data_IF_745557029046
#
_entry.id   IF_745557029046
#
_cell.length_a   1.000
_cell.length_b   1.000
_cell.length_c   1.000
_cell.angle_alpha   90.00
_cell.angle_beta   90.00
_cell.angle_gamma   90.00
#
_symmetry.space_group_name_H-M   'P 1'
#
loop_
_entity.id
_entity.type
_entity.pdbx_description
1 polymer ?
#
# COMPACT_ATOMS: atom_id res chain seq x y z
N UNK A 1 4.52 22.81 -16.05
CA UNK A 1 4.33 22.63 -14.69
C UNK A 1 3.92 21.09 -14.25
N UNK A 2 2.98 20.53 -15.41
CA UNK A 2 2.62 19.35 -15.01
C UNK A 2 3.40 18.38 -14.59
N UNK A 3 4.98 18.51 -15.11
CA UNK A 3 6.53 18.05 -15.38
C UNK A 3 6.74 18.03 -13.73
N UNK A 4 6.23 19.38 -12.78
CA UNK A 4 6.45 19.41 -11.19
C UNK A 4 5.65 18.28 -10.69
N UNK A 5 4.49 18.84 -10.76
CA UNK A 5 3.52 17.55 -10.29
C UNK A 5 3.91 15.99 -10.35
N UNK A 6 4.27 16.03 -12.03
CA UNK A 6 4.77 14.66 -11.88
C UNK A 6 5.98 14.11 -11.58
N UNK A 7 7.21 14.85 -11.01
CA UNK A 7 8.33 14.44 -10.22
C UNK A 7 8.16 14.01 -9.10
N UNK A 8 7.58 15.17 -8.34
CA UNK A 8 7.16 15.10 -7.01
C UNK A 8 6.49 13.55 -6.71
N UNK A 9 5.26 13.38 -7.36
CA UNK A 9 3.93 12.28 -6.97
C UNK A 9 4.87 11.09 -7.75
N UNK A 10 5.72 11.26 -8.70
CA UNK A 10 6.95 9.88 -8.60
C UNK A 10 7.80 9.60 -7.77
N UNK A 11 8.11 10.53 -7.18
CA UNK A 11 9.59 9.97 -6.29
C UNK A 11 8.58 9.86 -4.81
N UNK A 12 7.25 10.68 -4.09
CA UNK A 12 6.71 9.82 -3.30
C UNK A 12 5.71 8.92 -3.93
N UNK A 13 5.93 8.14 -4.86
CA UNK A 13 6.15 6.93 -5.01
C UNK A 13 6.46 5.55 -4.76
N UNK A 14 8.10 6.31 -4.98
CA UNK A 14 9.03 5.65 -4.78
C UNK A 14 9.28 4.82 -3.77
N UNK A 15 8.46 4.01 -3.02
CA UNK A 15 8.35 3.23 -1.57
C UNK A 15 9.89 2.56 -1.45
N UNK A 16 10.19 1.69 -2.44
CA UNK A 16 11.22 1.12 -2.31
C UNK A 16 12.48 2.07 -2.30
N UNK A 17 12.44 3.05 -2.48
CA UNK A 17 14.16 3.90 -2.89
C UNK A 17 14.29 4.54 -1.79
N UNK A 18 14.45 4.54 -0.41
CA UNK A 18 14.31 4.66 0.61
C UNK A 18 13.38 6.22 1.16
N UNK A 19 13.30 6.68 2.76
CA UNK A 19 12.52 7.40 3.42
C UNK A 19 12.99 8.78 2.67
N UNK A 20 14.65 8.86 2.25
CA UNK A 20 14.66 10.42 1.66
C UNK A 20 14.27 10.55 0.15
N UNK A 21 13.92 9.63 -0.61
CA UNK A 21 13.14 10.03 -2.02
C UNK A 21 12.04 10.13 -1.82
N UNK A 22 11.00 9.65 -1.15
CA UNK A 22 10.01 9.60 -0.66
C UNK A 22 9.81 11.36 -0.07
N UNK A 23 10.13 11.63 0.76
CA UNK A 23 10.31 12.99 1.67
C UNK A 23 10.46 13.83 0.32
N UNK A 24 11.80 13.95 -0.41
CA UNK A 24 12.02 15.01 -1.35
C UNK A 24 10.43 15.02 -2.09
N UNK A 25 10.04 14.03 -2.59
CA UNK A 25 9.05 14.02 -3.65
C UNK A 25 7.76 14.39 -3.03
N UNK A 26 7.81 14.72 -1.55
CA UNK A 26 6.30 15.15 -0.51
C UNK A 26 6.82 16.48 -0.58
N UNK A 27 8.34 17.11 -0.22
CA UNK A 27 8.78 18.58 0.05
C UNK A 27 8.32 19.09 -1.37
N UNK A 28 8.66 18.96 -2.90
CA UNK A 28 8.62 18.76 -4.17
C UNK A 28 6.75 19.72 -4.08
N UNK A 29 6.16 18.56 -3.82
CA UNK A 29 4.49 19.36 -3.94
C UNK A 29 4.07 20.02 -2.69
N UNK A 30 4.89 20.10 -1.57
CA UNK A 30 4.53 20.94 -0.89
C UNK A 30 5.13 22.68 -1.68
N UNK A 31 6.25 22.58 -1.58
CA UNK A 31 7.00 23.60 -2.28
C UNK A 31 5.88 24.35 -3.66
N UNK A 32 5.73 23.65 -4.39
CA UNK A 32 4.86 23.47 -5.58
C UNK A 32 3.43 24.62 -5.17
N UNK A 33 3.01 23.80 -3.74
CA UNK A 33 1.58 24.08 -3.33
C UNK A 33 1.53 25.89 -2.24
N UNK A 34 2.95 25.91 -2.23
CA UNK A 34 3.14 27.37 -1.19
C UNK A 34 3.66 28.18 -2.24
N UNK A 35 4.36 27.98 -3.21
CA UNK A 35 4.77 28.95 -4.65
C UNK A 35 3.31 29.29 -5.41
N UNK A 36 2.38 28.30 -5.25
CA UNK A 36 1.02 28.63 -5.92
C UNK A 36 0.15 29.69 -4.89
N UNK A 37 0.70 29.60 -3.80
CA UNK A 37 -0.14 30.49 -2.80
C UNK A 37 -1.37 29.74 -2.09
N UNK A 38 -1.61 28.43 -2.24
CA UNK A 38 -2.80 27.33 -1.87
C UNK A 38 -2.94 27.59 -0.28
N UNK A 39 -1.97 27.61 0.20
CA UNK A 39 -1.72 27.67 1.83
C UNK A 39 -2.72 29.12 2.02
N UNK A 40 -2.32 29.80 1.81
CA UNK A 40 -2.94 31.04 2.42
C UNK A 40 -4.89 31.28 2.05
N UNK A 41 -4.83 30.45 1.18
CA UNK A 41 -6.22 30.48 1.37
C UNK A 41 -6.90 29.46 2.22
N UNK A 42 -6.56 28.69 2.80
CA UNK A 42 -7.43 27.37 3.50
C UNK A 42 -8.42 28.30 4.41
N UNK A 43 -9.70 27.69 4.11
CA UNK A 43 -10.67 28.58 5.20
C UNK A 43 -10.63 27.59 6.27
N UNK A 44 -11.13 28.23 7.86
CA UNK A 44 -10.62 28.44 9.34
C UNK A 44 -10.88 26.98 9.65
N UNK A 45 -11.95 25.89 9.06
CA UNK A 45 -12.17 24.75 9.45
C UNK A 45 -11.12 23.77 9.48
N UNK A 46 -10.52 23.88 8.34
CA UNK A 46 -9.17 23.57 8.07
C UNK A 46 -8.09 23.86 8.84
N UNK A 47 -7.61 24.58 9.05
CA UNK A 47 -6.79 25.23 10.12
C UNK A 47 -6.88 24.87 11.36
N UNK A 48 -8.44 24.51 12.12
CA UNK A 48 -8.76 23.90 13.61
C UNK A 48 -8.07 22.80 13.02
N UNK A 49 -8.63 21.99 11.95
CA UNK A 49 -8.22 20.15 11.84
C UNK A 49 -7.02 20.16 11.65
N UNK A 50 -5.76 21.23 10.86
CA UNK A 50 -4.41 20.82 11.31
C UNK A 50 -3.71 21.59 12.58
N UNK A 51 -4.65 22.14 13.41
CA UNK A 51 -4.15 22.53 14.53
C UNK A 51 -4.37 21.06 15.51
N UNK A 52 -5.77 20.63 15.17
CA UNK A 52 -5.90 19.28 15.78
C UNK A 52 -5.16 18.24 15.83
N UNK A 53 -4.89 17.83 14.28
CA UNK A 53 -3.82 16.88 14.28
C UNK A 53 -2.76 17.22 14.81
N UNK A 54 -2.12 17.97 14.55
CA UNK A 54 -0.84 18.84 15.25
C UNK A 54 -0.74 18.18 16.56
N UNK A 55 -1.79 18.74 17.70
CA UNK A 55 -1.96 18.32 18.37
C UNK A 55 -2.09 17.15 19.15
N UNK A 56 -2.61 16.29 18.14
CA UNK A 56 -2.49 14.67 18.29
C UNK A 56 -1.22 13.98 18.04
N UNK A 57 -0.56 14.81 16.94
CA UNK A 57 1.19 14.27 16.90
C UNK A 57 2.04 14.73 18.07
N UNK A 58 2.08 15.65 18.86
CA UNK A 58 2.58 15.51 20.00
C UNK A 58 1.97 15.02 20.83
N UNK A 59 0.85 14.92 21.30
CA UNK A 59 0.49 13.85 22.24
C UNK A 59 0.93 12.44 21.91
N UNK A 60 0.91 12.01 20.63
CA UNK A 60 1.31 10.47 20.86
C UNK A 60 2.82 10.50 21.08
N UNK A 61 3.67 11.39 20.57
CA UNK A 61 4.76 11.67 21.05
C UNK A 61 5.46 12.11 22.43
N UNK A 62 4.51 12.33 23.11
CA UNK A 62 4.39 12.95 24.79
C UNK A 62 4.17 11.42 25.49
N UNK A 63 3.07 11.16 24.58
CA UNK A 63 2.53 9.41 25.12
C UNK A 63 4.03 8.69 24.97
N UNK A 64 4.43 8.58 23.76
CA UNK A 64 5.48 7.58 23.72
C UNK A 64 6.86 8.14 24.40
N UNK A 65 7.30 8.88 25.00
CA UNK A 65 8.65 9.11 25.70
C UNK A 65 8.16 9.17 27.11
N UNK A 66 6.92 8.95 27.30
CA UNK A 66 6.57 8.28 28.98
C UNK A 66 7.07 6.72 29.41
N UNK A 67 6.57 6.26 27.79
CA UNK A 67 6.69 4.31 28.33
C UNK A 67 5.63 4.01 28.62
N UNK A 68 4.27 4.33 28.45
CA UNK A 68 2.73 4.43 29.50
C UNK A 68 2.38 3.09 28.51
N UNK A 69 2.79 1.54 29.45
CA UNK A 69 2.27 0.21 29.14
C UNK A 69 3.11 -0.58 28.33
N UNK A 70 4.30 -0.25 27.75
CA UNK A 70 5.20 -0.97 27.23
C UNK A 70 6.46 -0.67 27.05
N UNK A 71 7.62 -1.12 26.88
CA UNK A 71 8.86 -0.86 26.48
C UNK A 71 9.12 -0.69 24.70
N UNK A 72 9.17 0.47 24.15
CA UNK A 72 9.45 0.96 22.75
C UNK A 72 10.51 -0.21 22.25
N UNK A 73 10.87 -0.53 21.00
CA UNK A 73 12.07 -1.06 20.36
C UNK A 73 13.37 0.00 20.51
N UNK A 74 14.54 0.10 20.36
CA UNK A 74 15.50 0.62 20.54
C UNK A 74 15.52 1.93 19.14
N UNK A 75 15.43 0.62 17.70
CA UNK A 75 15.29 1.31 16.60
C UNK A 75 14.03 2.57 16.59
N UNK A 76 12.59 2.50 17.29
CA UNK A 76 11.67 3.40 17.11
C UNK A 76 11.78 4.54 17.93
N UNK A 77 12.79 4.38 19.68
CA UNK A 77 13.53 5.76 20.29
C UNK A 77 14.50 6.54 18.92
N UNK A 78 15.05 6.15 18.64
CA UNK A 78 16.01 6.20 17.71
C UNK A 78 15.50 7.35 16.05
N UNK A 79 14.92 6.25 15.82
CA UNK A 79 13.80 6.99 14.81
C UNK A 79 12.12 8.34 15.09
N UNK A 80 12.41 8.46 16.46
CA UNK A 80 10.99 9.13 17.14
C UNK A 80 11.29 10.32 16.45
N UNK A 81 12.26 11.07 16.37
CA UNK A 81 12.49 12.92 15.82
C UNK A 81 12.24 12.59 14.33
N UNK A 82 12.60 11.43 13.71
CA UNK A 82 12.70 11.65 12.21
C UNK A 82 10.80 11.59 11.55
N UNK A 83 9.95 10.24 12.64
CA UNK A 83 9.25 9.97 12.95
C UNK A 83 7.96 10.83 12.73
N UNK A 84 8.28 11.90 13.78
CA UNK A 84 7.77 13.33 13.95
C UNK A 84 7.66 14.24 12.51
N UNK A 85 8.61 14.53 12.14
CA UNK A 85 9.32 15.49 11.45
C UNK A 85 7.85 14.73 10.15
N UNK A 86 8.18 13.37 10.09
CA UNK A 86 7.32 12.80 8.66
C UNK A 86 6.23 12.54 9.04
N UNK A 87 5.45 12.57 10.07
CA UNK A 87 4.02 12.88 10.20
C UNK A 87 3.57 14.43 10.11
N UNK A 88 4.57 15.59 10.52
CA UNK A 88 4.20 16.78 9.67
C UNK A 88 4.56 17.46 8.35
N UNK A 89 5.63 16.45 7.55
CA UNK A 89 5.14 16.00 6.25
C UNK A 89 4.65 15.91 5.26
N UNK A 90 3.79 14.54 6.04
CA UNK A 90 2.89 14.05 5.22
C UNK A 90 1.11 14.78 5.54
N UNK A 91 1.57 15.57 7.10
CA UNK A 91 0.42 16.40 6.76
C UNK A 91 0.15 17.43 6.13
N UNK A 92 1.33 18.61 5.99
CA UNK A 92 1.56 19.18 4.95
C UNK A 92 1.59 18.56 3.44
N UNK A 93 1.98 18.00 2.94
CA UNK A 93 1.54 17.07 2.06
C UNK A 93 0.04 16.91 1.67
N UNK A 94 -0.41 15.91 2.86
CA UNK A 94 -2.08 16.19 2.61
C UNK A 94 -2.90 17.38 2.08
N UNK A 95 -2.37 18.21 2.62
CA UNK A 95 -3.13 19.47 2.04
C UNK A 95 -2.77 20.06 0.81
N UNK A 96 -1.89 19.84 0.36
CA UNK A 96 -1.04 19.96 -0.79
C UNK A 96 -1.95 19.36 -1.82
N UNK A 97 -2.14 18.00 -1.88
CA UNK A 97 -2.53 17.27 -2.47
C UNK A 97 -4.06 17.42 -2.59
N UNK A 98 -4.82 17.77 -1.89
CA UNK A 98 -6.11 18.20 -1.34
C UNK A 98 -5.98 19.67 -2.47
N UNK A 99 -5.45 20.43 -2.07
CA UNK A 99 -5.53 22.02 -3.08
C UNK A 99 -5.26 22.19 -4.75
N UNK A 100 -4.07 20.62 -4.94
CA UNK A 100 -3.75 20.59 -6.17
C UNK A 100 -5.38 19.76 -7.00
N UNK A 101 -5.91 18.79 -6.39
CA UNK A 101 -7.31 18.15 -6.51
C UNK A 101 -8.29 19.47 -6.74
N UNK A 102 -8.63 20.46 -6.06
CA UNK A 102 -9.06 21.40 -5.99
C UNK A 102 -9.02 22.41 -7.17
N UNK A 103 -7.86 22.60 -6.97
CA UNK A 103 -7.23 24.04 -7.97
C UNK A 103 -7.06 23.84 -9.93
N UNK A 104 -5.87 22.22 -9.34
CA UNK A 104 -5.75 22.10 -10.54
C UNK A 104 -6.35 20.60 -10.72
N UNK A 105 -7.07 20.15 -10.54
CA UNK A 105 -7.29 18.97 -11.23
C UNK A 105 -7.06 17.84 -12.47
N UNK A 106 -7.57 18.57 -13.25
CA UNK A 106 -6.56 17.98 -15.04
C UNK A 106 -5.14 17.51 -14.87
N UNK A 107 -4.72 18.77 -13.92
CA UNK A 107 -3.06 18.43 -14.19
C UNK A 107 -2.40 17.28 -13.15
N UNK A 108 -2.86 17.62 -11.66
CA UNK A 108 -2.77 16.11 -11.22
C UNK A 108 -3.04 15.19 -11.56
N UNK A 109 -4.69 14.73 -12.10
CA UNK A 109 -5.38 13.79 -13.05
C UNK A 109 -3.81 13.44 -13.99
N UNK A 110 -3.82 13.99 -14.95
CA UNK A 110 -2.55 14.22 -15.57
C UNK A 110 -1.43 13.34 -15.52
N UNK A 111 -0.93 14.12 -14.50
CA UNK A 111 0.49 13.67 -13.98
C UNK A 111 0.64 12.05 -13.09
N UNK A 112 -0.83 11.85 -12.44
CA UNK A 112 -0.97 10.46 -11.98
C UNK A 112 -1.48 9.83 -13.36
N UNK A 113 -1.85 10.07 -13.95
CA UNK A 113 -1.87 9.05 -15.54
C UNK A 113 -0.40 8.40 -15.88
N UNK A 114 0.47 9.54 -16.45
CA UNK A 114 2.17 9.17 -16.27
C UNK A 114 2.63 8.49 -15.35
N UNK A 115 2.48 8.70 -14.21
CA UNK A 115 3.24 7.76 -13.40
C UNK A 115 3.35 6.50 -13.51
N UNK A 116 2.25 6.08 -13.22
CA UNK A 116 0.96 4.56 -13.73
C UNK A 116 1.48 3.99 -14.89
N UNK A 117 1.35 4.92 -16.11
CA UNK A 117 1.73 4.36 -17.48
C UNK A 117 3.45 4.09 -17.05
N UNK A 118 3.99 4.82 -16.39
CA UNK A 118 5.26 4.74 -16.71
C UNK A 118 5.95 3.43 -16.08
N UNK A 119 5.60 3.42 -14.99
CA UNK A 119 5.49 2.15 -13.78
C UNK A 119 5.05 0.48 -14.45
N UNK A 120 3.91 0.51 -15.09
CA UNK A 120 3.29 -0.64 -16.04
C UNK A 120 4.59 -0.66 -17.07
N UNK A 121 5.12 0.40 -17.66
CA UNK A 121 5.96 -0.08 -18.90
C UNK A 121 7.10 -0.26 -18.90
N UNK A 122 7.68 0.13 -17.77
CA UNK A 122 9.12 -0.20 -16.78
C UNK A 122 8.99 -1.84 -16.69
N UNK A 123 7.48 -2.70 -16.06
CA UNK A 123 6.84 -3.46 -15.71
C UNK A 123 7.02 -4.72 -16.73
N UNK A 124 6.19 -4.10 -17.96
CA UNK A 124 6.35 -4.62 -19.13
C UNK A 124 7.04 -5.01 -19.67
N UNK A 125 8.31 -4.49 -19.67
CA UNK A 125 9.91 -4.15 -20.44
C UNK A 125 10.53 -5.42 -19.63
N UNK A 126 10.43 -5.47 -18.56
CA UNK A 126 11.25 -6.25 -17.73
C UNK A 126 10.95 -7.49 -17.64
N UNK A 127 8.97 -7.63 -17.57
CA UNK A 127 8.67 -8.75 -18.31
C UNK A 127 8.94 -9.87 -19.29
N UNK A 128 8.90 -8.93 -19.95
CA UNK A 128 9.80 -9.41 -21.34
C UNK A 128 10.92 -9.89 -21.43
N UNK A 129 11.84 -8.94 -20.83
CA UNK A 129 12.89 -9.44 -21.16
C UNK A 129 13.59 -10.48 -20.30
N UNK A 130 12.89 -10.83 -18.92
CA UNK A 130 13.06 -12.15 -18.08
C UNK A 130 12.27 -13.13 -19.17
N UNK A 131 11.31 -13.24 -19.08
CA UNK A 131 10.32 -14.37 -19.75
C UNK A 131 11.17 -14.87 -21.44
N UNK A 132 11.83 -13.80 -21.75
CA UNK A 132 12.00 -14.18 -23.50
C UNK A 132 13.61 -14.63 -24.20
N UNK A 133 14.28 -14.14 -22.81
CA UNK A 133 15.78 -13.52 -22.51
C UNK A 133 16.81 -14.60 -21.67
N UNK A 134 16.16 -14.65 -20.64
CA UNK A 134 16.11 -15.53 -18.88
C UNK A 134 16.85 -14.51 -18.21
N UNK A 135 16.96 -13.40 -18.69
CA UNK A 135 17.95 -12.02 -18.13
C UNK A 135 17.02 -11.20 -17.38
N UNK A 136 17.74 -10.85 -15.90
CA UNK A 136 16.44 -10.03 -15.12
C UNK A 136 17.81 -8.53 -14.80
N UNK A 137 16.37 -7.83 -15.14
CA UNK A 137 16.89 -6.23 -15.65
C UNK A 137 16.84 -5.86 -13.89
N UNK A 138 17.79 -5.32 -13.17
CA UNK A 138 17.76 -4.77 -11.99
C UNK A 138 17.18 -3.24 -11.76
N UNK A 139 16.22 -2.85 -11.94
CA UNK A 139 15.89 -1.22 -12.05
C UNK A 139 16.28 -0.97 -10.64
N UNK A 140 15.94 -1.51 -9.96
CA UNK A 140 15.95 -0.97 -8.40
C UNK A 140 17.94 -0.89 -7.78
N UNK A 141 18.46 -1.83 -8.24
CA UNK A 141 19.76 -1.77 -7.78
C UNK A 141 20.55 -0.81 -8.59
N UNK A 142 20.29 -0.59 -10.05
CA UNK A 142 20.91 0.35 -10.71
C UNK A 142 20.65 1.97 -9.94
N UNK A 143 19.65 2.56 -9.13
CA UNK A 143 19.62 3.29 -8.53
C UNK A 143 19.43 3.67 -7.02
N UNK A 144 19.87 2.45 -6.24
CA UNK A 144 19.88 2.80 -4.98
C UNK A 144 20.84 1.67 -4.31
N UNK A 145 21.62 1.21 -5.41
CA UNK A 145 22.60 0.13 -5.18
C UNK A 145 21.90 -1.34 -4.06
N UNK A 146 20.80 -1.08 -3.82
CA UNK A 146 19.60 -2.63 -3.20
C UNK A 146 19.40 -3.55 -4.26
N UNK A 147 19.83 -4.85 -4.00
CA UNK A 147 19.23 -5.55 -4.88
C UNK A 147 17.47 -5.78 -4.94
N UNK A 148 17.05 -6.13 -5.60
CA UNK A 148 15.95 -6.79 -5.52
C UNK A 148 15.37 -7.93 -5.49
N UNK A 149 14.44 -8.12 -4.64
CA UNK A 149 13.92 -9.47 -4.55
C UNK A 149 13.55 -10.68 -5.11
N UNK A 150 14.17 -10.40 -6.15
CA UNK A 150 13.43 -10.88 -7.83
C UNK A 150 13.31 -12.54 -8.26
N UNK A 151 14.56 -13.07 -7.02
CA UNK A 151 14.11 -14.78 -6.80
C UNK A 151 12.53 -15.94 -6.57
N UNK A 152 12.62 -16.15 -7.08
CA UNK A 152 11.37 -17.41 -6.75
C UNK A 152 11.57 -17.91 -6.26
N UNK A 153 11.17 -18.55 -4.72
CA UNK A 153 11.01 -19.37 -4.29
C UNK A 153 10.48 -20.34 -4.82
N UNK A 154 10.26 -21.15 -5.49
CA UNK A 154 9.57 -22.54 -6.08
C UNK A 154 10.95 -23.55 -6.20
N UNK A 155 11.12 -24.01 -4.82
CA UNK A 155 11.97 -25.09 -4.66
C UNK A 155 11.79 -26.28 -5.78
N UNK A 156 11.05 -26.79 -6.42
CA UNK A 156 10.77 -27.95 -7.10
C UNK A 156 8.97 -27.69 -8.34
N UNK A 157 9.68 -28.94 -9.14
CA UNK A 157 8.48 -28.32 -10.04
C UNK A 157 8.44 -28.06 -11.74
N UNK A 158 7.25 -28.74 -12.60
CA UNK A 158 7.92 -27.75 -13.85
C UNK A 158 7.83 -26.63 -14.37
N UNK A 159 7.22 -25.56 -13.11
CA UNK A 159 6.99 -24.26 -13.35
C UNK A 159 8.64 -24.02 -12.34
N UNK A 160 9.43 -24.45 -11.98
CA UNK A 160 10.22 -23.44 -11.30
C UNK A 160 11.78 -22.88 -12.25
N UNK A 161 11.58 -24.07 -13.50
CA UNK A 161 12.39 -23.50 -14.60
C UNK A 161 11.93 -22.41 -15.37
N UNK A 162 10.51 -22.09 -15.40
CA UNK A 162 10.10 -21.06 -16.15
C UNK A 162 9.71 -19.73 -15.16
N UNK A 163 9.88 -19.87 -13.92
CA UNK A 163 9.67 -18.56 -13.22
C UNK A 163 10.65 -18.42 -12.17
N UNK A 164 11.76 -18.82 -12.45
CA UNK A 164 12.91 -18.22 -11.42
C UNK A 164 13.04 -17.00 -11.20
N UNK A 165 12.60 -16.17 -11.80
CA UNK A 165 12.94 -14.55 -11.43
C UNK A 165 11.22 -14.00 -11.38
N UNK A 166 11.24 -13.09 -10.61
CA UNK A 166 9.87 -12.23 -10.66
C UNK A 166 9.89 -10.86 -11.16
N UNK A 167 9.25 -10.10 -11.60
CA UNK A 167 9.48 -8.77 -12.46
C UNK A 167 8.82 -8.03 -10.99
N UNK A 168 9.55 -7.11 -10.67
CA UNK A 168 9.25 -6.08 -10.06
C UNK A 168 9.08 -4.96 -10.11
N UNK A 169 9.24 -4.36 -11.16
CA UNK A 169 9.32 -3.23 -12.12
C UNK A 169 10.46 -2.51 -11.29
N UNK A 170 9.63 -1.08 -10.45
CA UNK A 170 10.68 -0.31 -10.44
C UNK A 170 10.80 -0.23 -8.97
N UNK A 171 10.15 -1.29 -8.23
CA UNK A 171 10.06 -2.07 -6.69
C UNK A 171 10.84 -2.95 -6.15
N UNK A 172 11.41 -3.20 -5.06
CA UNK A 172 12.05 -4.54 -4.34
C UNK A 172 11.83 -5.81 -4.99
N UNK A 173 10.32 -5.36 -3.95
CA UNK A 173 9.34 -6.40 -4.42
C UNK A 173 8.18 -6.40 -5.52
N UNK A 174 7.38 -7.63 -5.83
CA UNK A 174 6.40 -7.63 -6.31
C UNK A 174 5.26 -7.27 -5.63
N UNK A 175 5.16 -7.39 -5.35
CA UNK A 175 3.76 -6.97 -3.69
C UNK A 175 3.90 -5.86 -3.24
N UNK A 176 5.39 -4.87 -3.76
CA UNK A 176 5.44 -3.52 -3.64
C UNK A 176 4.89 -2.70 -4.54
N UNK A 177 5.47 -3.28 -5.42
CA UNK A 177 4.84 -2.59 -6.99
C UNK A 177 3.31 -2.89 -6.93
N UNK A 178 2.53 -3.92 -6.75
CA UNK A 178 1.06 -4.56 -6.87
C UNK A 178 0.69 -3.31 -5.49
N UNK A 179 1.48 -3.34 -4.84
CA UNK A 179 0.18 -2.01 -3.67
C UNK A 179 0.51 -0.57 -3.77
N UNK A 180 1.51 -0.12 -4.68
CA UNK A 180 1.73 1.13 -4.83
C UNK A 180 0.49 1.30 -6.29
N UNK A 181 0.55 0.52 -7.13
CA UNK A 181 -0.16 0.77 -8.18
C UNK A 181 -1.63 0.73 -7.87
N UNK A 182 -1.69 -0.15 -7.20
CA UNK A 182 -3.33 -0.08 -6.90
C UNK A 182 -3.69 0.98 -6.27
N UNK A 183 -3.07 1.81 -5.22
CA UNK A 183 -3.34 3.16 -4.70
C UNK A 183 -3.11 3.87 -5.63
N UNK A 184 -2.24 3.89 -6.30
CA UNK A 184 -2.62 5.45 -7.52
C UNK A 184 -3.40 5.09 -8.83
N UNK A 185 -3.20 3.72 -9.22
CA UNK A 185 -4.53 3.51 -10.05
C UNK A 185 -5.91 3.73 -9.17
N UNK A 186 -6.20 3.55 -8.22
CA UNK A 186 -7.78 4.07 -7.57
C UNK A 186 -7.80 5.28 -7.38
N UNK A 187 -7.18 5.92 -7.08
CA UNK A 187 -6.84 7.12 -7.01
C UNK A 187 -7.14 8.24 -8.50
N UNK A 188 -6.84 7.59 -9.51
CA UNK A 188 -6.91 8.20 -10.84
C UNK A 188 -8.24 7.72 -10.92
N UNK A 189 -8.74 6.51 -10.95
CA UNK A 189 -10.17 5.56 -11.37
C UNK A 189 -11.45 6.84 -10.24
N UNK A 190 -11.02 7.07 -8.77
CA UNK A 190 -11.71 8.02 -7.85
C UNK A 190 -11.98 9.50 -9.02
N UNK A 191 -11.07 9.99 -9.47
CA UNK A 191 -10.95 11.45 -9.76
C UNK A 191 -11.84 11.83 -11.40
N UNK A 192 -11.81 10.34 -12.17
CA UNK A 192 -11.65 10.44 -13.32
C UNK A 192 -13.05 9.59 -13.80
N UNK A 193 -13.32 8.92 -13.03
CA UNK A 193 -14.04 7.53 -13.05
C UNK A 193 -13.91 6.61 -14.21
N UNK A 194 -12.61 6.90 -15.26
CA UNK A 194 -11.95 5.70 -15.94
C UNK A 194 -11.50 4.55 -15.19
N UNK A 195 -11.29 3.24 -16.01
CA UNK A 195 -11.02 1.86 -15.86
C UNK A 195 -9.97 1.65 -16.17
N UNK A 196 -9.75 2.69 -17.48
CA UNK A 196 -8.63 1.92 -18.68
C UNK A 196 -7.07 1.75 -17.92
N UNK A 197 -6.63 2.78 -16.58
CA UNK A 197 -5.58 2.51 -16.00
C UNK A 197 -5.28 1.61 -14.93
N UNK A 198 -7.11 1.68 -14.16
CA UNK A 198 -7.40 0.31 -13.27
C UNK A 198 -7.12 -1.03 -14.06
N UNK A 199 -7.65 -1.15 -14.78
CA UNK A 199 -7.80 -2.49 -15.55
C UNK A 199 -6.28 -2.92 -16.27
N UNK A 200 -5.51 -1.55 -16.30
CA UNK A 200 -4.13 -2.15 -16.60
C UNK A 200 -3.30 -2.46 -15.72
N UNK A 201 -3.16 -2.10 -14.33
CA UNK A 201 -3.01 -2.59 -13.16
C UNK A 201 -3.31 -4.01 -12.91
N UNK A 202 -4.89 -4.29 -13.02
CA UNK A 202 -4.93 -5.57 -12.16
C UNK A 202 -4.61 -6.55 -13.34
N UNK A 203 -4.27 -6.07 -14.47
CA UNK A 203 -3.52 -7.39 -15.69
C UNK A 203 -1.79 -7.14 -15.17
N UNK A 204 -0.93 -6.33 -14.76
CA UNK A 204 0.25 -6.47 -15.01
C UNK A 204 0.26 -7.31 -13.49
N UNK A 205 -0.96 -6.88 -12.21
CA UNK A 205 -0.47 -7.62 -10.72
C UNK A 205 -0.74 -9.14 -11.07
N UNK A 206 -1.39 -10.01 -11.94
CA UNK A 206 -1.79 -10.78 -12.11
C UNK A 206 -0.29 -11.35 -12.36
N UNK A 207 0.47 -10.82 -13.72
CA UNK A 207 2.10 -11.13 -13.90
C UNK A 207 2.81 -11.27 -13.42
N UNK A 208 2.81 -10.35 -12.04
CA UNK A 208 3.93 -10.77 -11.19
C UNK A 208 4.06 -12.08 -10.83
N UNK A 209 3.11 -13.30 -10.44
CA UNK A 209 3.28 -14.55 -9.97
C UNK A 209 3.23 -14.25 -8.27
N UNK A 210 2.92 -13.33 -7.46
CA UNK A 210 3.17 -13.04 -6.18
C UNK A 210 1.53 -13.32 -5.76
N UNK A 211 1.55 -13.72 -4.99
CA UNK A 211 0.21 -14.60 -4.05
C UNK A 211 -0.60 -13.15 -3.43
N UNK A 212 -0.33 -12.28 -2.79
CA UNK A 212 -0.90 -10.81 -2.59
C UNK A 212 -1.44 -10.25 -3.37
N UNK A 213 -0.56 -10.53 -4.60
CA UNK A 213 -0.90 -9.87 -6.02
C UNK A 213 -2.32 -10.45 -6.39
N UNK A 214 -2.43 -11.45 -6.35
CA UNK A 214 -3.49 -12.48 -7.31
C UNK A 214 -4.99 -11.64 -6.08
N UNK A 215 -4.72 -11.71 -4.92
CA UNK A 215 -5.48 -11.05 -3.63
C UNK A 215 -6.06 -9.83 -4.22
N UNK A 216 -4.87 -8.85 -4.27
CA UNK A 216 -5.25 -7.14 -4.14
C UNK A 216 -5.82 -7.33 -5.86
N UNK A 217 -5.23 -7.73 -6.89
CA UNK A 217 -5.99 -7.91 -8.61
C UNK A 217 -7.59 -8.39 -8.67
N UNK A 218 -7.93 -9.70 -7.78
CA UNK A 218 -9.09 -9.83 -7.56
C UNK A 218 -9.82 -9.21 -6.98
N UNK A 219 -9.94 -8.45 -5.42
CA UNK A 219 -10.87 -7.33 -5.12
C UNK A 219 -10.77 -6.09 -5.67
N UNK A 220 -9.64 -5.75 -6.55
CA UNK A 220 -9.90 -4.42 -7.93
C UNK A 220 -10.50 -5.23 -8.99
N UNK A 221 -10.43 -6.23 -9.29
CA UNK A 221 -11.44 -6.66 -10.23
C UNK A 221 -12.75 -7.08 -9.94
N UNK A 222 -13.16 -7.08 -8.68
CA UNK A 222 -14.67 -7.08 -8.04
C UNK A 222 -15.01 -5.48 -7.72
N UNK A 223 -14.03 -4.76 -8.00
CA UNK A 223 -14.63 -3.46 -7.73
C UNK A 223 -14.96 -2.76 -8.71
N UNK A 224 -15.34 -3.53 -10.23
CA UNK A 224 -15.40 -2.88 -11.55
C UNK A 224 -16.80 -3.59 -12.14
N UNK A 225 -17.20 -4.61 -11.15
CA UNK A 225 -18.41 -5.00 -11.11
C UNK A 225 -19.59 -4.78 -10.66
N UNK A 226 -20.93 -4.30 -11.23
CA UNK A 226 -22.31 -4.06 -9.92
C UNK A 226 -22.30 -5.00 -9.22
N UNK A 227 -22.71 -4.12 -7.93
CA UNK A 227 -22.92 -5.65 -6.73
C UNK A 227 -24.08 -6.67 -7.08
N UNK A 228 -24.94 -6.38 -8.11
CA UNK A 228 -26.19 -7.26 -8.72
C UNK A 228 -25.31 -8.29 -9.36
N UNK A 229 -24.17 -7.83 -9.86
CA UNK A 229 -23.62 -9.01 -10.85
C UNK A 229 -22.85 -10.28 -10.19
N UNK A 230 -22.28 -9.34 -9.05
CA UNK A 230 -21.16 -10.50 -8.42
C UNK A 230 -21.88 -12.15 -8.22
N UNK A 231 -23.01 -12.14 -7.92
CA UNK A 231 -22.90 -13.67 -7.71
C UNK A 231 -22.93 -14.52 -9.20
N UNK A 232 -23.43 -13.43 -10.11
CA UNK A 232 -23.64 -14.18 -11.48
C UNK A 232 -22.14 -14.41 -11.64
N UNK A 233 -20.93 -13.14 -11.91
CA UNK A 233 -19.97 -13.33 -12.07
C UNK A 233 -18.52 -14.95 -11.30
N UNK A 234 -19.19 -14.95 -9.93
CA UNK A 234 -18.87 -15.90 -9.20
C UNK A 234 -19.13 -17.55 -9.73
N UNK A 235 -20.48 -17.21 -9.72
CA UNK A 235 -21.07 -18.93 -10.53
C UNK A 235 -20.93 -19.40 -12.00
N UNK A 236 -20.02 -17.93 -12.62
CA UNK A 236 -19.63 -17.96 -14.10
C UNK A 236 -18.51 -18.54 -14.16
N UNK A 237 -18.01 -17.60 -13.18
CA UNK A 237 -16.04 -18.34 -12.70
C UNK A 237 -15.87 -19.81 -12.21
N UNK A 238 -17.33 -20.16 -11.42
CA UNK A 238 -17.00 -21.37 -11.05
C UNK A 238 -17.23 -22.45 -12.12
N UNK A 239 -18.51 -22.28 -12.43
CA UNK A 239 -18.88 -23.16 -13.96
C UNK A 239 -17.67 -23.19 -15.20
N UNK A 240 -16.92 -22.18 -15.48
CA UNK A 240 -15.81 -22.07 -16.03
C UNK A 240 -14.79 -22.53 -15.91
N UNK A 241 -14.32 -22.58 -14.54
CA UNK A 241 -13.01 -23.29 -14.09
C UNK A 241 -13.53 -24.66 -13.59
N UNK A 242 -14.42 -25.42 -13.34
CA UNK A 242 -14.63 -26.93 -13.50
C UNK A 242 -14.43 -27.21 -14.59
N UNK A 243 -14.45 -27.37 -16.13
CA UNK A 243 -13.70 -27.84 -16.88
C UNK A 243 -12.03 -27.43 -17.19
N UNK A 244 -11.97 -26.67 -17.17
CA UNK A 244 -9.73 -26.71 -16.95
C UNK A 244 -9.76 -26.81 -15.86
N UNK A 245 -10.02 -27.01 -14.49
CA UNK A 245 -9.24 -28.16 -13.53
C UNK A 245 -9.40 -29.56 -13.96
N UNK A 246 -11.07 -30.03 -14.33
CA UNK A 246 -10.93 -31.63 -15.21
C UNK A 246 -10.03 -31.74 -16.11
N UNK A 247 -9.91 -31.28 -17.53
CA UNK A 247 -8.91 -31.12 -18.38
C UNK A 247 -7.35 -31.29 -18.28
N UNK A 248 -6.92 -30.31 -16.93
CA UNK A 248 -5.61 -29.90 -16.67
C UNK A 248 -5.27 -30.10 -15.12
N UNK A 249 -6.04 -31.15 -14.75
CA UNK A 249 -6.05 -31.98 -13.47
C UNK A 249 -4.71 -32.06 -12.88
N UNK A 250 -3.89 -32.70 -13.59
CA UNK A 250 -2.14 -32.85 -13.10
C UNK A 250 -1.50 -31.29 -12.97
N UNK A 251 -1.79 -30.49 -13.53
CA UNK A 251 -0.89 -29.22 -13.59
C UNK A 251 -1.66 -28.75 -12.53
N UNK A 252 -3.13 -28.65 -12.57
CA UNK A 252 -3.86 -27.85 -11.11
C UNK A 252 -3.33 -28.30 -9.67
N UNK A 253 -3.27 -29.76 -9.65
CA UNK A 253 -3.04 -30.91 -8.35
C UNK A 253 -1.56 -30.33 -7.99
N UNK A 254 -0.78 -29.99 -9.27
CA UNK A 254 0.93 -29.65 -8.47
C UNK A 254 0.84 -28.26 -8.57
N UNK A 255 0.21 -27.23 -8.89
CA UNK A 255 0.25 -26.00 -8.50
C UNK A 255 -0.68 -25.43 -7.02
N UNK A 256 -1.58 -26.14 -7.28
CA UNK A 256 -2.29 -26.21 -5.62
C UNK A 256 -0.99 -26.51 -4.53
N UNK A 257 -0.88 -27.83 -4.93
CA UNK A 257 0.74 -28.47 -3.74
C UNK A 257 1.62 -27.61 -3.53
N UNK A 258 2.14 -27.25 -4.63
CA UNK A 258 3.37 -26.19 -4.96
C UNK A 258 2.72 -24.62 -3.76
N UNK A 259 1.50 -24.29 -4.35
CA UNK A 259 1.10 -22.95 -3.26
C UNK A 259 0.34 -22.96 -2.17
N UNK A 260 -0.11 -24.85 -1.88
CA UNK A 260 -0.60 -25.12 0.06
C UNK A 260 1.29 -25.31 0.60
N UNK A 261 1.93 -25.85 0.17
CA UNK A 261 3.47 -25.94 0.53
C UNK A 261 4.27 -24.49 0.18
N UNK A 262 4.07 -23.90 -0.30
CA UNK A 262 4.30 -22.11 -0.25
C UNK A 262 3.24 -21.52 0.88
N UNK A 263 2.14 -21.67 0.74
CA UNK A 263 1.28 -20.63 2.42
C UNK A 263 1.57 -21.40 3.49
N UNK A 264 1.87 -22.84 3.05
CA UNK A 264 3.01 -23.24 4.61
C UNK A 264 3.75 -23.20 5.21
N UNK A 265 4.66 -23.06 4.48
CA UNK A 265 5.97 -22.31 4.50
C UNK A 265 6.26 -20.94 4.60
N UNK A 266 5.58 -20.00 3.86
CA UNK A 266 5.45 -18.47 4.20
C UNK A 266 4.21 -17.22 5.05
N UNK A 267 2.73 -18.17 5.18
CA UNK A 267 1.45 -17.81 5.74
C UNK A 267 1.57 -17.93 7.14
N UNK A 268 2.73 -18.85 7.69
CA UNK A 268 2.65 -18.97 9.18
C UNK A 268 3.16 -17.83 9.93
N UNK A 269 4.64 -17.37 9.20
CA UNK A 269 5.10 -16.42 9.59
C UNK A 269 4.35 -15.20 9.47
N UNK A 270 3.27 -15.12 8.74
CA UNK A 270 2.41 -14.12 8.79
C UNK A 270 0.93 -14.13 9.77
N UNK A 271 0.55 -14.76 9.82
CA UNK A 271 -0.80 -15.46 11.06
C UNK A 271 -0.07 -15.42 12.53
N UNK A 272 1.45 -15.87 12.22
CA UNK A 272 1.61 -15.73 14.03
C UNK A 272 1.82 -14.17 14.47
N UNK A 273 2.16 -13.24 13.12
CA UNK A 273 2.40 -11.86 13.37
C UNK A 273 1.41 -11.24 13.60
N UNK A 274 -0.03 -11.49 12.82
CA UNK A 274 -1.31 -11.08 13.12
C UNK A 274 -1.46 -11.67 14.69
N UNK A 275 -1.31 -12.75 15.12
CA UNK A 275 -1.20 -13.59 16.21
C UNK A 275 -0.70 -12.68 17.45
N UNK A 276 0.97 -12.23 17.14
CA UNK A 276 1.16 -11.17 17.83
C UNK A 276 0.65 -9.92 17.93
N UNK A 277 0.66 -9.32 17.22
CA UNK A 277 -0.32 -8.00 17.19
C UNK A 277 -1.79 -7.97 18.25
N UNK A 278 -2.07 -9.27 18.07
CA UNK A 278 -3.76 -9.06 18.71
C UNK A 278 -3.94 -10.15 19.96
N UNK A 279 -2.45 -10.56 20.48
CA UNK A 279 -2.64 -11.65 21.36
C UNK A 279 -1.67 -11.23 22.50
N UNK A 280 -0.92 -10.57 22.27
CA UNK A 280 0.71 -10.23 22.84
C UNK A 280 0.12 -9.91 24.65
N UNK A 281 -0.65 -8.72 24.55
CA UNK A 281 -1.03 -7.88 25.74
C UNK A 281 -2.55 -7.79 25.14
N UNK A 282 -3.71 -7.92 26.35
CA UNK A 282 -4.98 -7.86 26.06
C UNK A 282 -5.63 -6.64 26.08
N UNK A 283 -4.75 -5.57 26.95
CA UNK A 283 -4.75 -4.11 27.29
C UNK A 283 -4.44 -2.84 26.50
N UNK A 284 -3.76 -3.62 25.58
CA UNK A 284 -2.51 -2.85 24.50
C UNK A 284 -3.31 -3.37 23.62
N UNK A 285 -3.99 -4.54 23.13
CA UNK A 285 -4.87 -4.96 21.73
C UNK A 285 -6.12 -4.04 21.88
N UNK A 286 -6.47 -3.36 22.68
CA UNK A 286 -7.93 -2.22 22.73
C UNK A 286 -7.76 -1.04 21.35
N UNK A 287 -6.20 -0.57 22.85
CA UNK A 287 -5.75 1.15 21.86
C UNK A 287 -4.71 1.18 21.20
N UNK A 288 -4.03 0.36 21.23
CA UNK A 288 -2.77 -0.17 20.02
C UNK A 288 -1.78 0.59 21.05
N UNK A 289 -0.04 0.21 20.62
CA UNK A 289 0.91 0.64 20.76
C UNK A 289 1.26 2.03 20.68
N UNK A 290 0.34 2.81 20.13
CA UNK A 290 0.79 4.35 19.55
C UNK A 290 1.49 4.46 18.46
N UNK A 291 1.04 6.06 17.52
CA UNK A 291 2.01 5.97 16.45
C UNK A 291 3.46 6.21 16.60
N UNK A 292 4.54 5.93 17.36
CA UNK A 292 5.80 6.07 16.86
C UNK A 292 6.32 5.05 17.50
N UNK A 293 5.18 3.75 17.93
CA UNK A 293 5.76 2.41 18.90
C UNK A 293 5.84 1.50 17.97
N UNK A 294 6.69 0.91 18.05
CA UNK A 294 7.44 -0.75 17.75
C UNK A 294 7.49 -1.43 19.64
N UNK A 295 6.74 -2.09 19.73
CA UNK A 295 6.84 -3.04 20.89
C UNK A 295 8.94 -3.66 20.84
N UNK A 296 9.42 -3.45 22.03
CA UNK A 296 10.89 -4.60 21.51
C UNK A 296 10.56 -5.82 21.54
N UNK A 297 9.59 -7.15 22.03
CA UNK A 297 9.46 -7.79 21.37
C UNK A 297 8.65 -8.19 20.46
N UNK A 298 7.89 -7.68 19.50
CA UNK A 298 7.90 -7.62 17.92
C UNK A 298 9.01 -7.26 17.28
N UNK A 299 9.55 -6.59 17.42
CA UNK A 299 10.82 -6.12 17.00
C UNK A 299 11.60 -7.17 17.07
N UNK A 300 12.33 -7.90 17.84
CA UNK A 300 12.82 -8.68 18.15
C UNK A 300 12.81 -10.38 17.62
N UNK A 301 11.36 -10.58 17.43
CA UNK A 301 10.65 -11.47 16.89
C UNK A 301 11.24 -11.25 15.00
N UNK A 302 10.81 -10.22 14.80
CA UNK A 302 10.85 -9.93 13.56
C UNK A 302 12.52 -9.82 12.98
N UNK A 303 13.51 -9.02 14.07
CA UNK A 303 14.75 -8.83 13.74
C UNK A 303 16.11 -9.77 13.54
N UNK A 304 15.86 -10.45 14.98
CA UNK A 304 16.88 -11.37 15.42
C UNK A 304 16.13 -12.89 15.04
N UNK A 305 16.81 -13.33 14.47
CA UNK A 305 16.61 -14.58 13.82
C UNK A 305 16.99 -15.99 14.78
N UNK A 306 17.08 -15.36 15.84
CA UNK A 306 17.77 -17.00 17.01
C UNK A 306 16.37 -17.42 17.62
N UNK A 307 16.03 -18.59 16.39
CA UNK A 307 14.64 -19.39 16.98
C UNK A 307 13.81 -19.71 16.26
N UNK A 308 12.92 -20.79 16.05
CA UNK A 308 11.99 -21.63 15.24
C UNK A 308 10.89 -20.64 14.64
N UNK A 309 10.75 -19.16 15.57
CA UNK A 309 9.79 -18.28 15.20
C UNK A 309 9.86 -17.53 14.47
N UNK A 310 10.35 -17.49 13.06
CA UNK A 310 10.68 -16.34 12.25
C UNK A 310 9.51 -15.33 12.15
N UNK A 311 9.14 -14.52 12.03
CA UNK A 311 7.68 -13.21 11.89
C UNK A 311 8.46 -12.34 10.79
N UNK A 312 7.52 -11.90 10.10
CA UNK A 312 7.48 -11.26 8.50
C UNK A 312 7.68 -10.10 9.05
N UNK A 313 8.34 -9.21 8.32
CA UNK A 313 8.10 -7.51 8.46
C UNK A 313 6.99 -7.25 8.92
N UNK A 314 6.55 -6.20 9.86
CA UNK A 314 5.44 -5.48 10.64
C UNK A 314 4.47 -5.25 8.96
N UNK A 315 5.38 -4.99 8.11
CA UNK A 315 4.15 -4.48 6.90
C UNK A 315 3.58 -5.04 5.95
N UNK A 316 4.34 -6.59 6.43
CA UNK A 316 3.71 -7.75 5.58
C UNK A 316 2.21 -8.19 5.93
N UNK A 317 2.25 -8.01 6.99
CA UNK A 317 0.80 -8.53 7.34
C UNK A 317 -0.55 -7.41 6.95
N UNK A 318 -0.24 -6.18 6.50
CA UNK A 318 -0.97 -5.40 5.71
C UNK A 318 -1.42 -3.95 6.45
N UNK A 319 -1.93 -3.39 5.78
CA UNK A 319 -2.31 -1.71 6.25
C UNK A 319 -2.97 -2.09 7.75
N UNK A 320 -4.31 -3.07 7.31
CA UNK A 320 -4.85 -3.15 8.38
C UNK A 320 -4.49 -3.56 9.32
N UNK A 321 -3.81 -4.07 9.56
CA UNK A 321 -3.02 -4.67 10.87
C UNK A 321 -1.96 -3.98 11.08
N UNK A 322 -1.04 -3.42 10.47
CA UNK A 322 -0.64 -2.35 10.68
C UNK A 322 -1.30 -0.82 11.53
N UNK A 323 -2.77 -0.48 11.23
CA UNK A 323 -3.32 0.51 11.96
C UNK A 323 -3.59 -0.57 13.19
N UNK A 324 -3.93 -1.43 13.24
CA UNK A 324 -4.64 -2.71 14.06
C UNK A 324 -3.51 -2.50 15.64
N UNK A 325 -1.88 -2.97 15.08
CA UNK A 325 -1.19 -2.48 16.33
C UNK A 325 -0.89 -1.55 16.83
N UNK A 326 -0.95 0.25 15.45
CA UNK A 326 -0.59 1.18 16.00
C UNK A 326 -1.72 1.66 17.44
N UNK A 327 -3.07 1.48 16.26
CA UNK A 327 -4.41 2.27 17.46
C UNK A 327 -5.66 0.76 17.79
N UNK A 328 -4.71 -0.44 17.43
CA UNK A 328 -5.79 -1.41 18.18
C UNK A 328 -6.75 -1.57 17.53
N UNK A 329 -7.83 -2.52 18.27
CA UNK A 329 -8.59 -3.14 17.40
C UNK A 329 -10.24 -2.04 17.32
N UNK A 330 -9.93 -0.96 18.20
CA UNK A 330 -10.14 0.27 18.42
C UNK A 330 -10.30 1.33 16.90
N UNK A 331 -8.81 1.53 16.60
CA UNK A 331 -8.65 2.15 15.32
C UNK A 331 -9.03 1.01 14.39
N UNK A 332 -8.88 -0.16 13.66
CA UNK A 332 -8.95 -0.69 13.03
C UNK A 332 -10.85 -1.01 12.92
N UNK A 333 -11.23 -1.13 13.44
CA UNK A 333 -13.17 -0.99 13.80
C UNK A 333 -13.55 0.47 13.13
N UNK A 334 -12.86 1.57 13.99
CA UNK A 334 -13.08 2.90 13.19
C UNK A 334 -12.93 3.05 11.68
N UNK A 335 -11.49 2.63 11.10
CA UNK A 335 -11.17 2.63 9.82
C UNK A 335 -12.98 2.08 9.47
N UNK A 336 -13.04 0.54 9.37
CA UNK A 336 -13.79 -0.43 8.64
C UNK A 336 -15.18 0.46 8.68
N UNK A 337 -15.28 1.17 9.78
CA UNK A 337 -16.85 1.88 9.87
C UNK A 337 -16.96 3.03 8.97
N UNK A 338 -15.82 3.51 9.25
CA UNK A 338 -15.29 5.22 8.42
C UNK A 338 -15.66 4.53 6.52
N UNK A 339 -15.15 3.56 6.43
CA UNK A 339 -15.48 2.91 4.79
C UNK A 339 -16.81 2.41 4.62
N UNK A 340 -17.40 1.69 5.42
CA UNK A 340 -18.83 0.90 5.09
C UNK A 340 -19.76 2.30 5.27
N UNK A 341 -19.82 3.32 6.33
CA UNK A 341 -20.92 4.42 6.29
C UNK A 341 -21.02 4.97 4.97
N UNK A 342 -19.59 5.09 4.94
CA UNK A 342 -19.20 6.51 3.61
C UNK A 342 -19.36 6.11 2.34
N UNK A 343 -18.61 5.12 1.99
CA UNK A 343 -18.27 4.59 0.56
C UNK A 343 -19.58 3.51 -0.20
N UNK A 344 -20.00 3.90 -1.02
CA UNK A 344 -20.42 2.75 -2.20
C UNK A 344 -19.51 1.50 -2.07
N UNK A 345 -20.77 0.57 -2.64
CA UNK A 345 -19.99 -0.86 -2.71
C UNK A 345 -18.49 -1.24 -3.87
N UNK A 346 -18.50 -0.43 -4.68
CA UNK A 346 -16.88 -0.18 -5.74
C UNK A 346 -16.40 0.68 -4.54
N UNK A 347 -16.32 1.40 -4.23
CA UNK A 347 -15.43 2.67 -3.34
C UNK A 347 -14.83 1.69 -2.15
N UNK A 348 -15.77 1.12 -1.48
CA UNK A 348 -15.49 0.33 -0.51
C UNK A 348 -14.55 -1.02 -0.68
N UNK A 349 -14.99 -1.70 -1.94
CA UNK A 349 -14.14 -2.98 -2.46
C UNK A 349 -12.63 -2.22 -3.23
N UNK A 350 -12.42 -0.84 -3.15
CA UNK A 350 -11.13 -0.19 -3.48
C UNK A 350 -10.21 0.15 -2.47
N UNK A 351 -10.92 0.61 -1.73
CA UNK A 351 -10.47 0.91 -0.40
C UNK A 351 -9.89 0.01 0.45
N UNK A 352 -11.16 -1.14 0.51
CA UNK A 352 -10.43 -2.74 1.16
C UNK A 352 -9.26 -3.48 0.36
N UNK A 353 -9.32 -3.10 -1.20
CA UNK A 353 -8.04 -3.63 -2.07
C UNK A 353 -6.86 -2.99 -1.60
N UNK A 354 -7.00 -1.61 -1.34
CA UNK A 354 -5.73 -1.35 -0.68
C UNK A 354 -5.14 -1.61 0.57
N UNK A 355 -6.30 -2.19 1.74
CA UNK A 355 -5.95 -2.19 3.53
C UNK A 355 -5.58 -3.40 3.64
N UNK A 356 -5.85 -4.23 2.45
CA UNK A 356 -4.89 -5.83 2.47
C UNK A 356 -3.32 -5.58 1.91
N UNK A 357 -2.81 -4.71 1.33
CA UNK A 357 -1.50 -4.00 0.94
C UNK A 357 -0.91 -3.70 2.32
N UNK A 358 0.40 -4.42 1.70
CA UNK A 358 1.54 -3.59 3.12
C UNK A 358 1.90 -2.18 2.73
N UNK A 359 1.39 -1.12 1.98
CA UNK A 359 1.38 -0.15 1.98
C UNK A 359 0.98 0.73 3.67
N UNK A 360 2.55 1.12 3.80
CA UNK A 360 1.80 2.04 5.58
C UNK A 360 1.14 3.23 5.30
N UNK A 361 0.26 3.42 6.32
CA UNK A 361 -0.04 4.96 6.13
C UNK A 361 1.18 6.13 6.57
N UNK A 362 2.62 5.59 7.17
CA UNK A 362 3.46 6.78 6.93
C UNK A 362 3.93 7.00 5.66
N UNK A 363 3.39 6.28 4.43
CA UNK A 363 4.05 6.86 3.27
C UNK A 363 3.03 7.62 2.40
N UNK A 364 3.93 8.58 1.84
CA UNK A 364 3.44 10.29 0.95
C UNK A 364 2.32 9.28 -0.04
N UNK A 365 2.46 8.52 -0.49
CA UNK A 365 2.02 7.38 -2.00
C UNK A 365 0.55 7.12 -1.09
N UNK A 366 0.48 6.88 0.17
CA UNK A 366 -0.85 6.58 0.87
C UNK A 366 -1.82 7.47 0.59
N UNK A 367 -1.29 8.85 1.44
CA UNK A 367 -2.25 10.25 1.19
C UNK A 367 -2.84 10.75 -0.24
N UNK A 368 -1.94 10.04 -1.69
CA UNK A 368 -2.90 10.03 -2.72
C UNK A 368 -3.71 9.81 -2.99
N UNK A 369 -4.21 8.39 -2.68
CA UNK A 369 -5.59 7.85 -2.79
C UNK A 369 -6.12 8.68 -1.52
N UNK A 370 -5.83 8.68 -0.42
CA UNK A 370 -6.82 8.66 0.86
C UNK A 370 -7.56 10.44 0.66
N UNK A 371 -6.85 11.31 0.01
CA UNK A 371 -7.40 12.06 0.02
C UNK A 371 -9.19 12.00 -1.10
N UNK A 372 -8.67 11.40 -2.22
CA UNK A 372 -9.71 11.15 -3.26
C UNK A 372 -10.59 10.47 -2.58
N UNK A 373 -10.86 9.33 -1.63
CA UNK A 373 -11.84 8.68 -0.75
C UNK A 373 -12.41 9.74 -0.10
N UNK A 374 -11.99 11.00 0.15
CA UNK A 374 -12.85 12.12 2.00
C UNK A 374 -12.66 13.07 0.85
N UNK A 375 -12.72 13.65 -0.32
CA UNK A 375 -13.28 14.54 -1.13
C UNK A 375 -14.39 13.73 -1.94
N UNK A 376 -15.43 14.80 -1.22
CA UNK A 376 -16.93 14.22 -1.71
C UNK A 376 -16.87 15.38 -2.81
N UNK A 377 -17.23 15.29 -4.42
CA UNK A 377 -17.51 15.90 -5.50
C UNK A 377 -18.70 17.24 -5.10
N UNK A 378 -19.39 16.60 -4.33
CA UNK A 378 -20.98 17.35 -3.41
C UNK A 378 -20.89 18.02 -2.54
N UNK A 379 -19.78 17.79 -1.52
CA UNK A 379 -19.84 18.47 -0.38
C UNK A 379 -18.60 19.69 -0.63
N UNK A 380 -17.48 19.85 -1.05
CA UNK A 380 -16.76 20.62 -0.80
C UNK A 380 -16.33 21.93 -1.63
N UNK A 381 -17.30 22.02 -2.86
CA UNK A 381 -17.40 23.32 -3.61
C UNK A 381 -17.92 24.23 -2.66
N UNK A 382 -18.38 24.24 -1.28
CA UNK A 382 -18.83 25.37 -0.57
C UNK A 382 -17.75 25.94 0.71
N UNK A 383 -16.48 24.62 0.71
CA UNK A 383 -15.80 24.49 2.05
C UNK A 383 -14.71 24.94 1.69
N UNK A 384 -14.20 24.62 0.49
CA UNK A 384 -12.73 24.83 -0.25
C UNK A 384 -12.25 25.97 -0.95
#
# INVERSE_FOLDING_TARGET
MVIIVFIGLFFSSLVSHGAVINTIGALIIIFYSFAKGYFFKLHKKYIISIACISIFIILQAVLFLMEMGFKPAQVSRDALFNNIIMCFILLFFSISISMLIYNESERFVKALSWIVILNVLFFILQFFTVYLSGNYIDAVYLFTGEESRYQNYFLQGAAASIVEYRVTGLYVEPSTYVAVLCVLSTAHRLLTNKTNLYSMVIITSLMTFSTISFVVAFFMGMSLLKRTFIWRFILALIVFLIPIVTIFNGFFVSAIDDFLLKVSLTSGERLDLIGMIYYLDEKLNLVGYGLFSIPEKIHMLASTGIGQYRVASINDAGLINFIGMKFGVLGVVFVLALMFVNLTYQRFIMAFSIMITKISFMFPVFIIVLVPFLLSKSRDKAIL
#
